data_IF_195351808820
#
_entry.id   IF_195351808820
#
_cell.length_a   1.000
_cell.length_b   1.000
_cell.length_c   1.000
_cell.angle_alpha   90.00
_cell.angle_beta   90.00
_cell.angle_gamma   90.00
#
_symmetry.space_group_name_H-M   'P 1'
#
loop_
_entity.id
_entity.type
_entity.pdbx_description
1 polymer ?
#
# COMPACT_ATOMS: atom_id res chain seq x y z
N UNK A 1 -41.12 -67.55 0.82
CA UNK A 1 -42.46 -66.50 1.08
C UNK A 1 -41.73 -64.78 0.32
N UNK A 2 -41.29 -64.53 -0.92
CA UNK A 2 -42.90 -63.44 -1.26
C UNK A 2 -42.56 -61.99 -0.09
N UNK A 3 -42.51 -60.88 -0.34
CA UNK A 3 -43.19 -60.11 -1.11
C UNK A 3 -41.92 -58.42 -1.17
N UNK A 4 -42.06 -58.02 -2.71
CA UNK A 4 -41.75 -56.93 -3.07
C UNK A 4 -42.66 -55.92 -2.72
N UNK A 5 -41.66 -54.26 -2.15
CA UNK A 5 -42.73 -53.35 -1.97
C UNK A 5 -41.10 -52.24 -1.83
N UNK A 6 -41.20 -51.54 -2.27
CA UNK A 6 -41.74 -50.85 -4.10
C UNK A 6 -40.79 -49.83 -4.12
N UNK A 7 -41.02 -49.30 -5.81
CA UNK A 7 -39.96 -48.34 -5.88
C UNK A 7 -40.64 -46.82 -5.89
N UNK A 8 -39.50 -45.93 -5.56
CA UNK A 8 -40.04 -44.42 -5.85
C UNK A 8 -38.48 -43.45 -6.28
N UNK A 9 -38.60 -43.44 -6.93
CA UNK A 9 -37.81 -42.09 -8.31
C UNK A 9 -37.58 -40.94 -6.90
N UNK A 10 -36.78 -39.99 -8.07
CA UNK A 10 -36.59 -38.58 -7.51
C UNK A 10 -35.79 -37.79 -6.23
N UNK A 11 -34.89 -37.26 -6.17
CA UNK A 11 -34.50 -36.17 -7.69
C UNK A 11 -33.34 -35.74 -7.23
N UNK A 12 -32.69 -35.07 -8.33
CA UNK A 12 -31.80 -34.84 -9.05
C UNK A 12 -31.44 -33.15 -8.07
N UNK A 13 -30.76 -33.42 -6.97
CA UNK A 13 -30.25 -31.76 -6.52
C UNK A 13 -28.83 -30.95 -7.55
N UNK A 14 -29.11 -30.58 -8.83
CA UNK A 14 -28.03 -29.37 -9.52
C UNK A 14 -28.45 -28.74 -8.62
N UNK A 15 -27.54 -28.66 -7.20
CA UNK A 15 -26.93 -27.51 -6.46
C UNK A 15 -26.29 -26.50 -7.50
N UNK A 16 -26.57 -25.30 -8.17
CA UNK A 16 -26.28 -24.18 -8.52
C UNK A 16 -25.25 -23.86 -7.64
N UNK A 17 -24.15 -23.76 -8.35
CA UNK A 17 -22.68 -22.61 -7.52
C UNK A 17 -22.84 -21.60 -8.09
N UNK A 18 -23.47 -20.93 -7.08
CA UNK A 18 -23.59 -19.28 -7.05
C UNK A 18 -22.12 -19.04 -6.58
N UNK A 19 -21.58 -18.56 -7.80
CA UNK A 19 -20.44 -17.67 -8.26
C UNK A 19 -20.47 -16.47 -7.10
N UNK A 20 -20.11 -16.48 -5.77
CA UNK A 20 -20.00 -15.09 -5.13
C UNK A 20 -18.65 -14.21 -5.73
N UNK A 21 -19.04 -13.33 -6.22
CA UNK A 21 -17.65 -12.13 -6.42
C UNK A 21 -16.95 -12.57 -5.25
N UNK A 22 -15.86 -12.51 -5.17
CA UNK A 22 -14.64 -12.75 -3.96
C UNK A 22 -14.15 -10.78 -4.11
N UNK A 23 -15.33 -10.44 -3.32
CA UNK A 23 -14.47 -8.90 -3.03
C UNK A 23 -13.58 -9.62 -2.13
N UNK A 24 -12.04 -9.29 -2.83
CA UNK A 24 -11.03 -9.54 -2.21
C UNK A 24 -10.82 -8.41 -1.08
N UNK A 25 -10.91 -8.46 0.27
CA UNK A 25 -10.37 -7.26 0.54
C UNK A 25 -9.65 -6.45 0.24
N UNK A 26 -9.56 -4.91 -0.07
CA UNK A 26 -8.41 -4.30 -0.15
C UNK A 26 -7.68 -4.70 0.97
N UNK A 27 -6.34 -5.27 1.04
CA UNK A 27 -5.59 -5.87 2.10
C UNK A 27 -5.19 -4.31 2.69
N UNK A 28 -5.28 -4.16 3.63
CA UNK A 28 -4.95 -3.14 4.41
C UNK A 28 -3.36 -2.57 4.22
N UNK A 29 -3.29 -1.60 3.56
CA UNK A 29 -2.41 -2.10 2.74
C UNK A 29 -1.72 -0.98 4.05
N UNK A 30 0.15 -1.01 4.27
CA UNK A 30 0.49 -0.39 5.16
C UNK A 30 0.49 1.36 4.73
N UNK A 31 0.21 1.97 5.63
CA UNK A 31 -0.06 3.54 5.36
C UNK A 31 0.53 4.34 4.42
N UNK A 32 0.90 3.76 2.89
CA UNK A 32 1.55 4.79 2.18
C UNK A 32 1.44 6.71 1.52
N UNK A 33 2.56 7.02 2.02
CA UNK A 33 2.03 8.28 1.36
C UNK A 33 3.21 8.46 0.22
N UNK A 34 2.40 9.14 -0.94
CA UNK A 34 2.99 9.30 -1.97
C UNK A 34 3.55 10.98 -2.07
N UNK A 35 4.98 11.17 -1.71
CA UNK A 35 5.82 12.32 -1.43
C UNK A 35 5.71 13.07 -2.86
N UNK A 36 5.45 13.97 -3.22
CA UNK A 36 5.48 14.89 -4.07
C UNK A 36 7.02 15.51 -4.48
N UNK A 37 7.98 15.47 -3.13
CA UNK A 37 9.02 15.69 -3.49
C UNK A 37 10.27 15.09 -3.96
N UNK A 38 11.48 15.41 -3.62
CA UNK A 38 12.64 14.78 -4.57
C UNK A 38 12.52 13.26 -3.70
N UNK A 39 13.46 12.77 -3.98
CA UNK A 39 13.65 11.48 -2.69
C UNK A 39 14.79 12.36 -1.54
N UNK A 40 15.69 12.92 -2.42
CA UNK A 40 16.47 14.06 -1.60
C UNK A 40 15.95 14.35 -0.25
N UNK A 41 14.92 15.27 -0.77
CA UNK A 41 14.24 16.67 0.24
C UNK A 41 13.26 14.93 1.13
N UNK A 42 12.25 13.83 0.65
CA UNK A 42 11.87 13.34 1.59
C UNK A 42 12.75 12.53 2.98
N UNK A 43 13.99 11.89 1.49
CA UNK A 43 14.71 11.53 2.93
C UNK A 43 15.64 12.18 3.77
N UNK A 44 15.78 13.32 3.77
CA UNK A 44 16.67 14.39 4.51
C UNK A 44 15.37 14.99 5.29
N UNK A 45 14.03 14.81 5.19
CA UNK A 45 13.43 15.29 5.81
C UNK A 45 12.89 14.49 6.81
N UNK A 46 12.80 12.99 6.33
CA UNK A 46 12.55 11.57 7.38
C UNK A 46 13.42 11.70 8.09
N UNK A 47 14.66 11.71 7.67
CA UNK A 47 15.80 11.77 9.31
C UNK A 47 15.74 12.58 10.48
N UNK A 48 15.18 14.09 9.71
CA UNK A 48 15.18 15.73 10.35
C UNK A 48 13.56 15.26 11.56
N UNK A 49 12.52 14.28 11.01
CA UNK A 49 11.30 14.26 11.45
C UNK A 49 12.10 13.22 12.92
N UNK A 50 12.15 11.91 12.62
CA UNK A 50 13.06 11.21 13.45
C UNK A 50 14.01 11.51 14.86
N UNK A 51 15.07 11.86 14.07
CA UNK A 51 15.77 12.42 15.33
C UNK A 51 15.83 13.72 15.99
N UNK A 52 15.60 14.58 14.71
CA UNK A 52 14.99 15.98 15.54
C UNK A 52 13.26 16.40 15.84
N UNK A 53 12.60 16.31 15.73
CA UNK A 53 10.96 16.18 15.72
C UNK A 53 11.00 15.40 16.91
N UNK A 54 10.62 14.03 16.68
CA UNK A 54 10.34 13.11 17.35
C UNK A 54 11.51 12.44 18.48
N UNK A 55 12.52 12.80 18.02
CA UNK A 55 13.41 12.69 19.37
C UNK A 55 14.17 10.93 19.24
N UNK A 56 13.84 10.01 18.44
CA UNK A 56 13.63 8.72 18.78
C UNK A 56 15.12 8.47 17.85
N UNK A 57 15.93 7.20 18.48
CA UNK A 57 17.19 6.97 17.90
C UNK A 57 17.04 5.88 16.74
N UNK A 58 17.59 6.50 15.49
CA UNK A 58 17.98 6.09 14.62
C UNK A 58 19.04 5.07 14.85
N UNK A 59 18.73 3.94 14.54
CA UNK A 59 19.80 2.45 14.85
C UNK A 59 20.34 2.51 13.22
N UNK A 60 19.73 2.63 12.13
CA UNK A 60 20.66 2.57 10.51
C UNK A 60 20.18 3.18 9.52
N UNK A 61 20.97 3.53 8.89
CA UNK A 61 20.47 4.71 7.75
C UNK A 61 21.34 3.97 6.31
N UNK A 62 19.87 3.03 5.43
CA UNK A 62 20.73 2.84 4.39
C UNK A 62 19.70 3.90 3.33
N UNK A 63 20.53 4.63 2.60
CA UNK A 63 19.68 5.88 1.27
C UNK A 63 20.02 5.04 0.26
N UNK A 64 20.39 4.21 -0.26
CA UNK A 64 20.54 3.39 -1.07
C UNK A 64 19.49 2.52 -1.36
N UNK A 65 19.23 1.80 -0.50
CA UNK A 65 17.68 1.24 -0.24
C UNK A 65 16.58 1.99 -0.10
N UNK A 66 16.91 2.94 0.88
CA UNK A 66 15.68 3.95 1.13
C UNK A 66 15.13 3.32 2.25
N UNK A 67 16.26 2.43 3.58
CA UNK A 67 15.56 2.11 4.40
C UNK A 67 16.37 3.17 5.46
N UNK A 68 15.19 3.74 6.65
CA UNK A 68 15.52 4.16 7.74
C UNK A 68 15.02 3.47 9.02
N UNK A 69 16.25 3.21 9.67
CA UNK A 69 15.39 1.82 10.71
C UNK A 69 15.75 3.16 12.49
N UNK A 70 14.77 2.63 13.14
CA UNK A 70 14.90 3.10 14.48
C UNK A 70 14.06 2.74 15.27
N UNK A 71 14.52 3.09 16.99
CA UNK A 71 13.78 2.62 18.16
C UNK A 71 12.28 3.45 18.56
N UNK A 72 11.42 2.82 18.46
CA UNK A 72 10.09 3.85 18.70
C UNK A 72 10.11 3.55 19.94
N UNK A 73 9.44 4.98 20.33
CA UNK A 73 8.69 5.07 22.02
C UNK A 73 7.64 5.64 21.44
N UNK A 74 6.39 4.94 22.81
CA UNK A 74 4.93 5.57 22.16
C UNK A 74 4.59 6.21 23.66
N UNK A 75 4.34 7.18 24.08
CA UNK A 75 3.82 7.62 25.82
C UNK A 75 2.90 6.63 26.19
N UNK A 76 2.10 6.00 25.45
CA UNK A 76 1.23 5.01 25.81
C UNK A 76 1.89 3.26 26.21
N UNK A 77 3.02 2.98 25.73
CA UNK A 77 4.04 1.88 25.98
C UNK A 77 5.03 2.20 26.64
N UNK A 78 5.01 3.45 27.94
CA UNK A 78 5.72 3.33 28.54
C UNK A 78 7.60 3.76 27.97
N UNK A 79 8.16 2.63 29.04
CA UNK A 79 9.57 2.61 28.68
C UNK A 79 10.00 1.62 27.81
N UNK A 80 8.81 0.74 27.10
CA UNK A 80 8.78 -0.54 26.40
C UNK A 80 9.44 0.41 24.36
N UNK A 81 10.56 -0.47 24.24
CA UNK A 81 11.24 0.08 22.71
C UNK A 81 10.57 -0.70 21.77
N UNK A 82 10.34 -0.51 20.70
CA UNK A 82 9.77 -1.23 19.80
C UNK A 82 10.97 -0.82 18.30
N UNK A 83 10.87 -1.67 17.72
CA UNK A 83 11.63 -1.08 15.93
C UNK A 83 10.56 -1.08 14.94
N UNK A 84 11.30 0.27 14.58
CA UNK A 84 10.33 1.17 13.10
C UNK A 84 11.39 1.42 12.23
N UNK A 85 11.02 0.96 11.31
CA UNK A 85 11.24 1.43 9.89
C UNK A 85 10.52 2.14 9.10
N UNK A 86 11.06 3.38 8.24
CA UNK A 86 10.79 4.12 7.41
C UNK A 86 11.22 3.73 6.21
N UNK A 87 10.73 3.40 5.02
CA UNK A 87 10.83 2.65 3.46
C UNK A 87 10.88 3.98 2.74
N UNK A 88 11.55 4.41 1.67
CA UNK A 88 11.50 5.59 0.82
C UNK A 88 12.07 5.16 -0.16
N UNK A 89 10.61 5.34 -1.20
CA UNK A 89 11.29 4.27 -2.51
C UNK A 89 10.48 5.13 -3.52
N UNK A 90 11.59 5.58 -4.94
CA UNK A 90 11.05 6.30 -6.44
C UNK A 90 9.73 5.40 -6.92
N UNK A 91 9.01 5.78 -7.10
CA UNK A 91 7.81 5.20 -7.86
C UNK A 91 7.28 5.78 -8.96
N UNK A 92 7.88 5.73 -9.95
CA UNK A 92 8.02 6.44 -10.91
C UNK A 92 8.77 7.69 -11.22
N UNK A 93 8.44 8.18 -12.30
CA UNK A 93 9.47 9.17 -12.63
C UNK A 93 9.62 10.37 -11.26
N UNK A 94 8.65 11.02 -11.07
CA UNK A 94 8.23 12.09 -10.20
C UNK A 94 7.71 11.80 -8.98
N UNK A 95 7.55 10.79 -8.01
CA UNK A 95 6.76 10.57 -7.43
C UNK A 95 7.71 9.69 -5.78
N UNK A 96 7.74 10.07 -4.99
CA UNK A 96 8.37 9.04 -3.69
C UNK A 96 7.64 8.69 -3.07
N UNK A 97 7.43 6.87 -2.87
CA UNK A 97 6.27 6.34 -1.75
C UNK A 97 7.22 5.84 -0.74
N UNK A 98 6.37 6.71 0.47
CA UNK A 98 6.90 6.74 1.75
C UNK A 98 6.03 5.38 2.46
N UNK A 99 6.69 4.53 3.30
CA UNK A 99 5.87 3.62 4.21
C UNK A 99 6.67 3.60 5.53
N UNK A 100 5.59 3.83 6.47
CA UNK A 100 6.47 3.60 7.82
C UNK A 100 5.18 2.56 8.26
N UNK A 101 7.09 1.71 8.89
CA UNK A 101 5.95 -0.15 10.09
C UNK A 101 6.79 0.15 11.54
N UNK A 102 5.74 -0.04 12.09
CA UNK A 102 5.72 -0.43 13.16
C UNK A 102 4.99 -2.08 13.74
N UNK A 103 5.45 -3.20 12.86
CA UNK A 103 5.19 -4.11 13.09
C UNK A 103 4.45 -5.13 14.60
N UNK A 104 4.86 -4.26 15.88
CA UNK A 104 4.34 -4.24 17.07
C UNK A 104 3.30 -3.66 17.72
N UNK A 105 3.43 -2.48 16.72
CA UNK A 105 2.01 -1.17 17.29
C UNK A 105 0.82 -1.15 16.28
N UNK A 106 -0.08 -0.73 17.32
CA UNK A 106 -1.18 -0.76 16.55
C UNK A 106 -1.23 0.44 15.09
N UNK A 107 -2.02 0.28 13.53
CA UNK A 107 -0.98 1.03 12.26
C UNK A 107 -1.34 2.62 12.98
N UNK A 108 -2.04 3.12 13.62
CA UNK A 108 -2.03 4.29 14.14
C UNK A 108 -1.01 5.21 14.33
N UNK A 109 -0.05 3.95 14.99
CA UNK A 109 1.56 4.85 14.85
C UNK A 109 2.14 5.36 13.44
N UNK A 110 1.86 4.29 12.65
CA UNK A 110 2.47 4.11 11.73
C UNK A 110 1.59 5.36 10.43
N UNK A 111 0.16 5.62 10.60
CA UNK A 111 -0.16 6.66 10.37
C UNK A 111 0.44 7.78 10.64
N UNK A 112 0.62 8.19 12.14
CA UNK A 112 1.05 9.57 12.85
C UNK A 112 1.83 9.58 12.34
N UNK A 113 3.55 8.69 12.08
CA UNK A 113 4.70 9.02 11.93
C UNK A 113 3.99 9.58 10.12
N UNK A 114 3.83 9.25 8.83
CA UNK A 114 3.25 9.35 7.47
C UNK A 114 2.75 11.09 7.66
N UNK A 115 2.22 11.13 8.09
CA UNK A 115 1.13 12.40 8.65
C UNK A 115 1.87 13.23 8.88
N UNK A 116 2.93 13.03 10.20
CA UNK A 116 3.94 14.09 10.69
C UNK A 116 4.84 14.64 9.30
N UNK A 117 5.48 13.05 8.81
CA UNK A 117 6.43 13.49 7.50
C UNK A 117 6.02 14.61 6.46
N UNK A 118 4.67 14.13 6.05
CA UNK A 118 3.93 15.05 4.81
C UNK A 118 3.81 16.22 5.12
N UNK A 119 3.28 16.49 6.38
CA UNK A 119 3.33 18.16 6.83
C UNK A 119 4.65 18.76 7.43
N UNK A 120 5.45 18.02 7.63
CA UNK A 120 6.84 18.44 7.69
C UNK A 120 7.65 18.98 6.15
N UNK A 121 7.59 17.84 5.41
CA UNK A 121 7.63 18.60 4.19
C UNK A 121 7.29 19.54 3.57
N UNK A 122 6.02 19.90 3.47
CA UNK A 122 4.95 21.37 3.46
C UNK A 122 5.65 22.73 4.13
N UNK A 123 5.90 22.00 5.16
CA UNK A 123 6.63 23.21 6.21
C UNK A 123 7.65 23.78 5.63
N UNK A 124 8.65 22.75 5.27
CA UNK A 124 10.18 23.14 4.74
C UNK A 124 10.58 23.24 3.26
N UNK A 125 9.47 22.92 2.39
CA UNK A 125 9.53 23.05 0.84
C UNK A 125 8.64 23.47 0.55
N UNK A 126 7.20 24.22 1.24
CA UNK A 126 5.74 25.01 0.98
C UNK A 126 5.33 23.54 0.06
N UNK A 127 4.04 24.20 -0.80
CA UNK A 127 3.39 24.03 -1.64
C UNK A 127 3.99 22.94 -2.92
N UNK A 128 3.94 21.47 -2.93
CA UNK A 128 4.27 20.95 -3.97
C UNK A 128 4.70 21.38 -5.60
N UNK A 129 5.49 20.62 -5.96
CA UNK A 129 5.21 21.55 -7.63
C UNK A 129 4.09 20.48 -8.39
N UNK A 130 3.32 21.45 -9.12
CA UNK A 130 2.17 20.42 -9.53
C UNK A 130 2.75 19.54 -10.31
N UNK A 131 2.12 17.59 -10.16
CA UNK A 131 1.95 16.78 -10.65
C UNK A 131 1.67 17.07 -12.21
N UNK A 132 2.53 16.74 -13.28
CA UNK A 132 2.18 16.38 -14.39
C UNK A 132 1.50 15.46 -14.25
N UNK A 133 -0.13 16.32 -15.31
CA UNK A 133 -0.65 15.06 -15.41
C UNK A 133 -0.32 13.42 -16.31
N UNK A 134 -0.70 12.60 -15.71
CA UNK A 134 -0.70 10.98 -16.11
C UNK A 134 -0.78 11.37 -18.20
N UNK A 135 0.27 11.01 -18.82
CA UNK A 135 -0.42 10.77 -19.91
C UNK A 135 -1.68 10.12 -20.45
N UNK A 136 -2.25 10.26 -21.58
CA UNK A 136 -4.02 9.91 -21.74
C UNK A 136 -3.80 8.36 -22.17
N UNK A 137 -4.46 7.77 -21.68
CA UNK A 137 -4.54 6.18 -22.11
C UNK A 137 -4.31 6.09 -23.74
N UNK A 138 -3.50 4.85 -24.06
CA UNK A 138 -3.12 4.33 -25.74
C UNK A 138 -4.63 4.16 -26.14
N UNK A 139 -5.22 4.34 -27.40
CA UNK A 139 -6.32 4.40 -27.87
C UNK A 139 -6.30 3.07 -27.97
N UNK A 140 -7.95 2.07 -28.27
CA UNK A 140 -8.16 0.93 -28.27
C UNK A 140 -7.53 0.36 -29.80
N UNK A 141 -6.90 -0.47 -29.82
CA UNK A 141 -6.64 -1.49 -30.84
C UNK A 141 -7.66 -1.74 -31.57
N UNK A 142 -8.07 -1.11 -32.97
CA UNK A 142 -9.29 -1.56 -33.71
C UNK A 142 -8.68 -2.98 -34.39
N UNK A 143 -9.13 -4.17 -33.86
CA UNK A 143 -8.92 -5.20 -34.32
C UNK A 143 -9.69 -5.31 -36.29
N UNK A 144 -8.67 -5.45 -37.09
CA UNK A 144 -9.09 -5.56 -38.04
C UNK A 144 -9.74 -6.21 -38.76
N UNK A 145 -10.96 -5.61 -39.28
CA UNK A 145 -11.75 -6.76 -40.04
C UNK A 145 -11.52 -7.40 -40.85
N UNK A 146 -10.66 -7.93 -40.99
CA UNK A 146 -10.94 -9.35 -42.10
C UNK A 146 -12.08 -10.33 -42.73
N UNK A 147 -12.71 -9.38 -43.85
CA UNK A 147 -13.47 -10.21 -44.64
C UNK A 147 -13.35 -11.35 -45.53
N UNK A 148 -14.16 -11.75 -45.00
CA UNK A 148 -14.44 -13.50 -45.63
C UNK A 148 -15.04 -12.84 -46.87
N UNK A 149 -14.19 -13.35 -48.38
CA UNK A 149 -14.59 -13.32 -49.17
C UNK A 149 -14.62 -15.07 -49.70
N UNK A 150 -15.56 -15.55 -49.72
CA UNK A 150 -15.95 -16.58 -50.46
C UNK A 150 -15.18 -17.45 -51.54
N UNK A 151 -15.13 -18.70 -51.80
CA UNK A 151 -15.41 -19.25 -52.98
C UNK A 151 -16.83 -20.07 -53.03
#
# INVERSE_FOLDING_TARGET
MRRLCGMVLCALLVGGAVLVPAFEPEALAATAYESPYTFEQTWGTAIRLVRVDLGLKITEKDPEHGYLLFEYTSPESGKRVHTGSIEVVQSGKDVVRVTAKLPTMPSYHERMIVDALAKKLSVEYGDPPARKPDPPPPPPEKDGDKGGEAP
#
